data_IF_289857461438
#
_entry.id   IF_289857461438
#
_cell.length_a   1.000
_cell.length_b   1.000
_cell.length_c   1.000
_cell.angle_alpha   90.00
_cell.angle_beta   90.00
_cell.angle_gamma   90.00
#
_symmetry.space_group_name_H-M   'P 1'
#
loop_
_entity.id
_entity.type
_entity.pdbx_description
1 polymer ?
#
# COMPACT_ATOMS: atom_id res chain seq x y z
N UNK A 1 5.17 1.17 -11.56
CA UNK A 1 4.80 1.26 -10.39
C UNK A 1 3.54 1.38 -10.11
N UNK A 2 2.18 2.12 -11.01
CA UNK A 2 0.66 2.32 -9.93
C UNK A 2 0.21 1.34 -10.00
N UNK A 3 0.39 0.56 -11.19
CA UNK A 3 -0.18 -0.76 -11.17
C UNK A 3 -0.29 -2.13 -9.69
N UNK A 4 0.96 -2.03 -8.92
CA UNK A 4 1.31 -2.88 -8.40
C UNK A 4 0.84 -2.34 -6.72
N UNK A 5 0.78 -0.90 -7.08
CA UNK A 5 0.16 -0.43 -5.48
C UNK A 5 -1.52 -0.76 -5.74
N UNK A 6 -2.38 -0.70 -6.71
CA UNK A 6 -3.34 -0.88 -6.91
C UNK A 6 -3.83 -1.86 -6.73
N UNK A 7 -2.97 -3.26 -7.32
CA UNK A 7 -3.13 -4.46 -7.05
C UNK A 7 -2.91 -4.86 -5.58
N UNK A 8 -2.19 -4.34 -4.81
CA UNK A 8 -1.72 -4.69 -3.41
C UNK A 8 -2.91 -3.94 -2.59
N UNK A 9 -3.17 -2.45 -2.99
CA UNK A 9 -4.33 -1.73 -1.79
C UNK A 9 -5.55 -3.13 -2.00
N UNK A 10 -6.05 -3.18 -3.32
CA UNK A 10 -6.98 -3.59 -3.80
C UNK A 10 -7.61 -4.82 -3.78
N UNK A 11 -6.31 -6.30 -3.50
CA UNK A 11 -6.40 -7.38 -2.96
C UNK A 11 -6.43 -7.42 -1.59
N UNK A 12 -6.03 -6.55 -0.46
CA UNK A 12 -6.24 -6.45 0.79
C UNK A 12 -7.58 -5.84 1.27
N UNK A 13 -8.00 -5.05 0.68
CA UNK A 13 -8.96 -4.04 1.25
C UNK A 13 -11.10 -4.22 0.49
N UNK A 14 -10.64 -5.43 -0.59
CA UNK A 14 -12.09 -5.28 -1.64
C UNK A 14 -11.72 -6.94 -1.43
N UNK A 15 -10.87 -7.42 -1.69
CA UNK A 15 -10.96 -8.81 -2.00
C UNK A 15 -10.18 -9.64 -0.61
N UNK A 16 -9.78 -9.33 0.32
CA UNK A 16 -9.24 -9.68 1.35
C UNK A 16 -8.37 -10.95 1.39
N UNK A 17 -7.61 -10.94 0.47
CA UNK A 17 -6.40 -11.75 0.19
C UNK A 17 -5.28 -11.34 -0.04
N UNK A 18 -3.81 -12.11 0.39
CA UNK A 18 -3.01 -11.93 0.28
C UNK A 18 -2.87 -11.94 -1.50
N UNK A 19 -2.20 -10.47 -1.88
CA UNK A 19 -1.86 -9.68 -3.17
C UNK A 19 -1.61 -10.69 -4.19
N UNK A 20 -0.68 -11.67 -3.59
CA UNK A 20 0.21 -13.23 -4.39
C UNK A 20 -0.95 -13.61 -5.13
N UNK A 21 -1.80 -14.14 -3.76
CA UNK A 21 -3.20 -15.14 -4.32
C UNK A 21 -3.98 -14.61 -4.92
N UNK A 22 -4.29 -12.93 -5.55
CA UNK A 22 -5.21 -12.64 -5.71
C UNK A 22 -5.22 -12.93 -7.66
N UNK A 23 -5.85 -12.36 -8.30
CA UNK A 23 -6.36 -12.81 -9.55
C UNK A 23 -7.17 -11.25 -10.14
N UNK A 24 -7.20 -11.20 -11.45
CA UNK A 24 -8.45 -10.05 -12.08
C UNK A 24 -9.55 -10.60 -11.17
N UNK A 25 -9.95 -11.69 -11.59
CA UNK A 25 -11.35 -12.09 -10.91
C UNK A 25 -11.38 -13.63 -10.00
N UNK A 26 -12.03 -13.33 -9.27
CA UNK A 26 -12.08 -14.37 -8.34
C UNK A 26 -13.29 -15.29 -9.11
N UNK A 27 -12.72 -16.05 -9.16
CA UNK A 27 -13.27 -17.75 -9.73
C UNK A 27 -14.46 -18.15 -8.50
N UNK A 28 -15.68 -18.36 -9.08
CA UNK A 28 -16.69 -19.01 -7.74
C UNK A 28 -17.00 -20.03 -8.55
N UNK A 29 -16.89 -21.09 -8.22
CA UNK A 29 -18.16 -22.59 -8.45
C UNK A 29 -18.94 -22.88 -7.87
N UNK A 30 -20.37 -22.93 -8.01
CA UNK A 30 -21.56 -23.57 -7.22
C UNK A 30 -21.56 -24.40 -6.86
N UNK A 31 -20.99 -25.42 -7.29
CA UNK A 31 -20.55 -27.14 -6.55
C UNK A 31 -19.53 -27.00 -6.22
N UNK A 32 -18.73 -26.19 -5.67
CA UNK A 32 -17.62 -26.11 -4.54
C UNK A 32 -18.26 -25.57 -3.49
N UNK A 33 -19.38 -26.58 -2.88
CA UNK A 33 -19.71 -26.39 -1.14
C UNK A 33 -18.84 -27.32 -0.33
N UNK A 34 -18.81 -26.61 1.09
CA UNK A 34 -18.15 -28.13 2.06
C UNK A 34 -19.00 -28.83 1.78
N UNK A 35 -18.78 -30.10 2.33
CA UNK A 35 -19.41 -31.29 2.87
C UNK A 35 -20.42 -30.80 3.58
N UNK A 36 -21.69 -31.64 3.80
CA UNK A 36 -22.90 -30.91 4.45
C UNK A 36 -23.56 -30.11 3.88
N UNK A 37 -23.14 -28.88 3.06
CA UNK A 37 -24.11 -27.61 2.86
C UNK A 37 -24.91 -27.62 1.54
N UNK A 38 -25.91 -27.54 1.55
CA UNK A 38 -26.99 -27.85 0.01
C UNK A 38 -26.14 -26.70 -0.92
N UNK A 39 -26.26 -27.63 -2.11
CA UNK A 39 -26.31 -26.92 -3.36
C UNK A 39 -27.10 -24.87 -3.63
N UNK A 40 -26.38 -24.36 -3.66
CA UNK A 40 -27.70 -22.65 -4.23
C UNK A 40 -28.13 -22.96 -5.58
N UNK A 41 -29.12 -22.55 -5.72
CA UNK A 41 -29.81 -22.48 -6.84
C UNK A 41 -29.00 -22.03 -7.78
N UNK A 42 -29.26 -22.16 -9.36
CA UNK A 42 -28.67 -21.13 -10.22
C UNK A 42 -29.29 -20.07 -10.58
N UNK A 43 -30.32 -20.02 -10.25
CA UNK A 43 -31.00 -18.81 -10.66
C UNK A 43 -31.11 -17.49 -9.21
N UNK A 44 -30.59 -18.22 -8.19
CA UNK A 44 -29.75 -17.16 -7.19
C UNK A 44 -28.29 -17.08 -6.93
N UNK A 45 -27.58 -17.98 -7.20
CA UNK A 45 -26.04 -18.40 -7.77
C UNK A 45 -25.45 -16.89 -8.52
N UNK A 46 -25.77 -17.27 -9.97
CA UNK A 46 -25.40 -16.14 -10.92
C UNK A 46 -25.53 -14.93 -10.61
N UNK A 47 -26.67 -14.84 -10.12
CA UNK A 47 -27.11 -12.92 -10.18
C UNK A 47 -26.73 -12.67 -9.13
N UNK A 48 -25.98 -13.34 -7.99
CA UNK A 48 -25.64 -12.64 -6.83
C UNK A 48 -24.12 -12.81 -6.98
N UNK A 49 -23.31 -13.77 -7.85
CA UNK A 49 -21.96 -13.75 -8.18
C UNK A 49 -21.55 -12.73 -8.87
N UNK A 50 -22.63 -12.20 -9.78
CA UNK A 50 -22.69 -10.75 -11.43
C UNK A 50 -22.59 -9.97 -10.33
N UNK A 51 -23.21 -9.41 -9.53
CA UNK A 51 -23.64 -8.15 -8.63
C UNK A 51 -22.62 -8.27 -7.95
N UNK A 52 -21.95 -8.79 -7.17
CA UNK A 52 -20.78 -8.79 -6.21
C UNK A 52 -18.94 -9.04 -7.40
N UNK A 53 -18.97 -8.90 -8.41
CA UNK A 53 -18.21 -9.00 -9.35
C UNK A 53 -18.18 -7.74 -9.79
N UNK A 54 -19.20 -7.04 -10.28
CA UNK A 54 -19.15 -5.67 -10.78
C UNK A 54 -19.23 -4.92 -9.65
N UNK A 55 -19.65 -4.82 -8.42
CA UNK A 55 -19.63 -3.67 -7.21
C UNK A 55 -18.04 -3.97 -6.67
N UNK A 56 -17.35 -4.78 -6.85
CA UNK A 56 -15.98 -5.18 -6.48
C UNK A 56 -15.09 -4.07 -7.88
N UNK A 57 -15.57 -4.30 -9.22
CA UNK A 57 -14.81 -3.93 -10.05
C UNK A 57 -14.93 -2.52 -10.20
N UNK A 58 -16.30 -1.81 -10.11
CA UNK A 58 -16.66 -0.61 -9.89
C UNK A 58 -15.54 0.27 -8.44
N UNK A 59 -15.38 -0.11 -7.55
CA UNK A 59 -14.10 -0.05 -6.66
C UNK A 59 -13.10 -0.26 -6.71
N UNK A 60 -12.50 -1.41 -7.49
CA UNK A 60 -11.48 -1.23 -8.26
C UNK A 60 -11.35 -0.03 -9.26
N UNK A 61 -12.32 0.85 -10.16
CA UNK A 61 -12.19 1.39 -10.99
C UNK A 61 -11.77 2.92 -10.47
N UNK A 62 -13.23 2.80 -9.36
CA UNK A 62 -12.75 3.84 -8.24
C UNK A 62 -11.30 4.48 -7.91
N UNK A 63 -10.85 4.00 -7.81
CA UNK A 63 -9.20 3.34 -7.09
C UNK A 63 -8.47 4.26 -8.37
N UNK A 64 -8.51 3.29 -9.04
CA UNK A 64 -7.80 3.40 -10.43
C UNK A 64 -7.74 5.11 -10.81
N UNK A 65 -8.92 5.52 -10.72
CA UNK A 65 -9.59 6.98 -11.00
C UNK A 65 -9.15 8.43 -10.39
N UNK A 66 -8.54 7.99 -9.04
CA UNK A 66 -8.62 8.52 -8.14
C UNK A 66 -7.02 8.40 -8.07
N UNK A 67 -6.36 7.30 -7.75
CA UNK A 67 -5.06 7.45 -8.11
C UNK A 67 -4.19 7.74 -9.07
N UNK A 68 -4.93 7.76 -10.61
CA UNK A 68 -4.58 8.44 -11.85
C UNK A 68 -4.75 9.83 -11.71
N UNK A 69 -5.80 10.03 -11.35
CA UNK A 69 -5.76 11.83 -10.80
C UNK A 69 -4.72 12.61 -10.29
N UNK A 70 -4.46 11.63 -8.87
CA UNK A 70 -3.43 12.52 -8.20
C UNK A 70 -2.11 12.28 -8.73
N UNK A 71 -1.52 11.46 -9.44
CA UNK A 71 -0.48 10.53 -10.10
C UNK A 71 -0.47 11.92 -11.70
N UNK A 72 -1.37 12.22 -12.55
CA UNK A 72 -0.91 13.46 -13.00
C UNK A 72 -1.00 14.91 -12.58
N UNK A 73 -1.48 15.04 -11.40
CA UNK A 73 -1.69 16.19 -11.10
C UNK A 73 -0.12 16.16 -10.45
N UNK A 74 0.26 15.57 -10.06
CA UNK A 74 1.88 15.12 -9.77
C UNK A 74 2.94 15.58 -10.75
N UNK A 75 2.56 14.60 -12.00
CA UNK A 75 3.40 14.96 -12.86
C UNK A 75 3.40 16.21 -13.44
N UNK A 76 2.10 16.79 -13.20
CA UNK A 76 1.78 18.28 -14.12
C UNK A 76 2.64 19.35 -13.70
N UNK A 77 3.07 19.23 -11.88
CA UNK A 77 3.23 19.90 -11.89
C UNK A 77 5.12 20.26 -12.14
N UNK A 78 5.83 21.03 -12.43
CA UNK A 78 6.96 21.40 -12.77
C UNK A 78 7.95 21.75 -11.35
N UNK A 79 7.51 21.93 -10.31
CA UNK A 79 7.95 21.71 -9.11
C UNK A 79 8.05 20.44 -8.39
N UNK A 80 7.62 19.45 -9.00
CA UNK A 80 7.47 18.46 -8.52
C UNK A 80 8.48 17.04 -7.69
N UNK A 81 10.02 17.62 -8.87
CA UNK A 81 11.25 17.22 -8.15
C UNK A 81 11.58 18.08 -6.95
N UNK A 82 11.31 19.00 -6.75
CA UNK A 82 11.56 20.12 -5.83
C UNK A 82 11.25 19.73 -4.59
N UNK A 83 10.31 18.60 -4.32
CA UNK A 83 9.58 18.32 -3.25
C UNK A 83 10.59 17.69 -1.63
N UNK A 84 10.60 18.51 -0.80
CA UNK A 84 11.29 18.24 0.49
C UNK A 84 10.19 17.85 1.40
N UNK A 85 10.10 16.79 2.04
CA UNK A 85 10.03 16.81 3.29
C UNK A 85 10.87 16.58 4.43
N UNK A 86 10.61 16.51 5.62
CA UNK A 86 11.29 16.25 7.03
C UNK A 86 12.05 14.77 6.92
N UNK A 87 11.19 14.01 6.32
CA UNK A 87 12.16 12.59 6.01
C UNK A 87 13.06 12.90 4.96
N UNK A 88 13.07 13.86 3.83
CA UNK A 88 13.94 13.86 2.63
C UNK A 88 14.89 14.79 3.05
N UNK A 89 15.07 15.52 4.19
CA UNK A 89 16.19 16.75 4.52
C UNK A 89 16.83 15.81 4.89
N UNK A 90 18.53 16.18 4.72
CA UNK A 90 19.34 15.71 5.06
C UNK A 90 19.57 15.73 6.45
N UNK A 91 20.23 14.99 6.96
CA UNK A 91 20.26 14.78 8.17
C UNK A 91 21.33 15.66 8.57
N UNK A 92 20.95 17.03 9.45
CA UNK A 92 22.09 17.67 9.94
C UNK A 92 22.95 17.07 11.51
N UNK A 93 23.88 17.23 11.95
CA UNK A 93 24.53 17.10 13.38
C UNK A 93 23.34 16.93 14.66
N UNK A 94 22.86 18.28 14.30
CA UNK A 94 21.94 18.33 15.31
C UNK A 94 20.52 17.53 16.07
N UNK A 95 20.40 17.24 13.96
CA UNK A 95 19.21 15.58 14.41
C UNK A 95 19.32 14.72 14.97
N UNK A 96 20.95 14.87 15.09
CA UNK A 96 21.00 13.39 16.29
C UNK A 96 20.80 13.64 17.45
N UNK A 97 20.27 15.06 18.14
CA UNK A 97 20.52 15.64 19.13
C UNK A 97 19.02 15.85 19.71
N UNK A 98 18.72 16.37 18.59
CA UNK A 98 17.01 16.75 18.76
C UNK A 98 15.73 15.97 18.64
N UNK A 99 15.78 14.32 17.41
CA UNK A 99 14.98 13.83 16.85
C UNK A 99 14.73 12.89 17.74
N UNK A 100 13.43 12.64 18.63
CA UNK A 100 13.55 11.86 19.42
C UNK A 100 13.74 10.57 19.20
N UNK A 101 13.71 9.66 17.84
CA UNK A 101 14.26 8.41 17.93
C UNK A 101 15.40 8.07 18.23
N UNK A 102 16.44 9.35 18.49
CA UNK A 102 17.58 9.06 18.86
C UNK A 102 18.04 9.33 20.35
N UNK A 103 17.08 9.43 20.95
CA UNK A 103 17.23 9.82 22.00
C UNK A 103 15.97 8.86 22.94
N UNK A 104 15.12 8.15 22.67
CA UNK A 104 14.37 6.60 22.90
C UNK A 104 15.00 5.77 24.15
N UNK A 105 16.03 5.35 23.12
CA UNK A 105 17.05 4.42 24.46
C UNK A 105 18.42 4.61 24.18
N UNK A 106 19.29 3.50 24.95
CA UNK A 106 20.40 3.81 25.09
C UNK A 106 21.31 3.31 24.28
N UNK A 107 20.73 2.42 23.67
CA UNK A 107 21.36 1.66 22.08
C UNK A 107 21.67 2.64 21.14
N UNK A 108 19.96 3.55 20.75
CA UNK A 108 19.76 4.69 20.00
C UNK A 108 20.71 5.89 20.28
N UNK A 109 21.13 6.36 21.53
CA UNK A 109 21.56 7.24 21.79
C UNK A 109 23.43 7.09 21.64
N UNK A 110 23.79 5.39 21.72
CA UNK A 110 25.27 4.96 21.18
C UNK A 110 25.33 5.17 19.76
N UNK A 111 24.01 4.68 19.03
CA UNK A 111 24.34 4.83 17.82
C UNK A 111 24.50 6.03 16.73
N UNK A 112 23.75 7.35 17.74
CA UNK A 112 24.01 8.47 17.30
C UNK A 112 25.30 8.93 17.57
N UNK A 113 25.97 8.46 18.80
CA UNK A 113 27.53 9.52 19.01
C UNK A 113 28.73 8.38 18.20
N UNK A 114 28.01 6.99 17.29
CA UNK A 114 28.86 6.31 16.23
C UNK A 114 28.74 7.28 15.36
N UNK A 115 27.56 7.63 15.00
CA UNK A 115 27.47 8.39 13.68
C UNK A 115 28.09 9.86 13.73
N UNK A 116 28.01 10.43 14.50
CA UNK A 116 29.19 11.38 14.86
C UNK A 116 30.43 11.46 14.95
N UNK A 117 30.76 10.42 15.23
CA UNK A 117 32.58 10.24 15.64
C UNK A 117 33.05 9.78 13.87
N UNK A 118 32.29 8.77 12.94
CA UNK A 118 32.42 8.48 11.77
C UNK A 118 32.32 9.61 10.97
N UNK A 119 31.17 10.90 11.15
CA UNK A 119 31.20 11.81 10.38
C UNK A 119 32.36 12.48 10.43
N UNK A 120 32.85 12.57 11.56
CA UNK A 120 33.98 13.49 12.09
C UNK A 120 35.50 13.31 11.44
N UNK A 121 35.05 11.62 11.12
CA UNK A 121 36.66 11.31 10.69
C UNK A 121 36.84 10.62 9.48
N UNK A 122 35.76 10.97 8.42
CA UNK A 122 35.47 11.34 7.28
C UNK A 122 35.77 12.78 6.79
N UNK A 123 35.69 13.56 7.28
CA UNK A 123 36.01 15.18 7.20
C UNK A 123 37.34 15.30 6.82
#
# INVERSE_FOLDING_TARGET
MMFLLIWFYGCVTIEKIHPLEGGYLRRKVRRDRRPGMPIESPFLFYPKYLSELIAKHVKIASIVWRMSRTRRAIKRDPKARLYRDLALTPVADADLETLEMFQQNQSSRAAAAKAKLRAAAAA
#
